data_IF_925570641629
#
_entry.id   IF_925570641629
#
_cell.length_a   1.000
_cell.length_b   1.000
_cell.length_c   1.000
_cell.angle_alpha   90.00
_cell.angle_beta   90.00
_cell.angle_gamma   90.00
#
_symmetry.space_group_name_H-M   'P 1'
#
loop_
_entity.id
_entity.type
_entity.pdbx_description
1 polymer ?
#
# COMPACT_ATOMS: atom_id res chain seq x y z
N UNK A 1 13.66 5.81 0.43
CA UNK A 1 13.45 4.67 -0.31
C UNK A 1 11.72 5.16 -1.06
N UNK A 2 11.37 4.80 -2.43
CA UNK A 2 10.11 5.06 -3.02
C UNK A 2 9.61 3.86 -3.02
N UNK A 3 8.15 3.78 -2.69
CA UNK A 3 7.80 2.67 -2.77
C UNK A 3 6.08 2.41 -3.37
N UNK A 4 5.77 1.73 -3.96
CA UNK A 4 4.40 1.46 -4.95
C UNK A 4 3.41 0.75 -4.57
N UNK A 5 2.42 0.67 -4.03
CA UNK A 5 1.76 -0.19 -3.74
C UNK A 5 0.18 -0.46 -4.89
N UNK A 6 0.02 -1.33 -5.21
CA UNK A 6 -1.27 -1.73 -6.23
C UNK A 6 -1.81 -2.91 -5.85
N UNK A 7 -3.29 -2.76 -5.95
CA UNK A 7 -3.88 -4.13 -5.81
C UNK A 7 -4.28 -4.83 -7.27
N UNK A 8 -4.26 -6.16 -7.27
CA UNK A 8 -4.28 -6.70 -8.45
C UNK A 8 -5.28 -7.99 -8.05
N UNK A 9 -6.02 -8.20 -8.88
CA UNK A 9 -7.04 -9.30 -8.64
C UNK A 9 -8.47 -8.94 -7.83
N UNK A 10 -9.11 -10.35 -7.57
CA UNK A 10 -10.30 -10.01 -7.11
C UNK A 10 -10.57 -9.25 -5.35
N UNK A 11 -11.31 -8.38 -5.46
CA UNK A 11 -11.41 -7.69 -4.35
C UNK A 11 -11.63 -9.21 -2.90
N UNK A 12 -11.16 -9.16 -1.98
CA UNK A 12 -10.70 -9.51 -0.39
C UNK A 12 -11.07 -9.17 0.65
N UNK A 13 -11.52 -9.04 1.69
CA UNK A 13 -12.00 -8.64 3.05
C UNK A 13 -10.07 -8.54 3.74
N UNK A 14 -9.49 -7.40 3.66
CA UNK A 14 -8.44 -7.16 4.41
C UNK A 14 -7.23 -6.73 3.37
N UNK A 15 -7.48 -6.50 2.08
CA UNK A 15 -6.74 -5.46 1.04
C UNK A 15 -6.36 -4.08 1.87
N UNK A 16 -7.22 -3.57 1.95
CA UNK A 16 -7.38 -2.52 2.40
C UNK A 16 -6.84 -2.09 4.08
N UNK A 17 -7.08 -3.13 4.88
CA UNK A 17 -6.10 -3.53 5.94
C UNK A 17 -4.51 -3.16 5.90
N UNK A 18 -4.17 -4.06 4.84
CA UNK A 18 -2.79 -4.61 4.59
C UNK A 18 -2.25 -3.38 4.06
N UNK A 19 -3.19 -1.98 3.16
CA UNK A 19 -2.08 -1.23 2.38
C UNK A 19 -2.31 -0.59 3.71
N UNK A 20 -3.07 -0.09 4.67
CA UNK A 20 -3.09 1.04 5.16
C UNK A 20 -1.58 0.18 6.44
N UNK A 21 -1.20 -0.65 6.97
CA UNK A 21 -0.56 -1.63 7.58
C UNK A 21 1.04 -0.88 6.92
N UNK A 22 1.00 -1.10 5.66
CA UNK A 22 2.16 -0.92 5.24
C UNK A 22 2.91 0.47 4.74
N UNK A 23 1.63 1.31 4.77
CA UNK A 23 1.28 2.90 4.30
C UNK A 23 2.00 3.57 5.72
N UNK A 24 1.30 3.05 6.99
CA UNK A 24 1.61 3.72 8.36
C UNK A 24 3.08 3.16 8.62
N UNK A 25 3.28 1.99 8.08
CA UNK A 25 4.74 1.41 8.88
C UNK A 25 6.12 2.07 7.89
N UNK A 26 5.83 2.09 6.80
CA UNK A 26 6.50 2.86 5.95
C UNK A 26 7.18 4.51 5.83
N UNK A 27 5.58 4.89 6.41
CA UNK A 27 5.74 6.80 6.41
C UNK A 27 6.60 6.96 7.76
N UNK A 28 5.64 6.27 8.85
CA UNK A 28 6.24 6.62 10.48
C UNK A 28 7.66 6.04 10.93
N UNK A 29 7.63 4.84 10.44
CA UNK A 29 9.38 4.38 10.92
C UNK A 29 10.46 4.28 10.31
N UNK A 30 10.24 4.53 8.90
CA UNK A 30 11.53 4.35 7.83
C UNK A 30 11.21 5.71 7.02
N UNK A 31 10.46 6.88 7.38
CA UNK A 31 10.58 7.55 6.38
C UNK A 31 10.76 7.66 4.62
N UNK A 32 9.98 5.90 4.36
CA UNK A 32 9.05 5.96 3.21
C UNK A 32 8.10 7.17 2.16
N UNK A 33 8.45 7.38 1.15
CA UNK A 33 7.57 8.19 0.14
C UNK A 33 6.84 6.60 -0.80
N UNK A 34 5.76 6.90 -0.15
CA UNK A 34 4.69 5.82 -0.50
C UNK A 34 3.66 5.75 -1.66
N UNK A 35 3.55 5.68 -2.57
CA UNK A 35 2.95 6.06 -3.98
C UNK A 35 1.94 4.84 -4.05
N UNK A 36 0.39 5.55 -3.88
CA UNK A 36 -0.89 4.27 -4.56
C UNK A 36 -1.38 4.24 -5.72
N UNK A 37 -0.44 3.41 -6.62
CA UNK A 37 -1.34 3.09 -7.83
C UNK A 37 -2.86 2.34 -7.91
N UNK A 38 -3.82 3.25 -8.61
CA UNK A 38 -5.27 3.30 -8.52
C UNK A 38 -5.32 2.38 -10.07
N UNK A 39 -6.25 1.59 -9.47
CA UNK A 39 -6.95 1.40 -10.93
C UNK A 39 -5.52 0.58 -11.58
N UNK A 40 -5.27 -1.15 -10.54
CA UNK A 40 -4.25 -1.92 -10.84
C UNK A 40 -4.73 -2.16 -12.44
N UNK A 41 -3.49 -3.57 -12.67
CA UNK A 41 -4.26 -4.72 -14.31
C UNK A 41 -5.25 -4.75 -13.95
#
# INVERSE_FOLDING_TARGET
MRVGILTGGGDCPGLNAAIRAVTRKGIVHYGFDILGIKNGW
#
